data_IF_827673749034
#
_entry.id   IF_827673749034
#
_cell.length_a   1.000
_cell.length_b   1.000
_cell.length_c   1.000
_cell.angle_alpha   90.00
_cell.angle_beta   90.00
_cell.angle_gamma   90.00
#
_symmetry.space_group_name_H-M   'P 1'
#
loop_
_entity.id
_entity.type
_entity.pdbx_description
1 polymer ?
#
# COMPACT_ATOMS: atom_id res chain seq x y z
N UNK A 1 18.39 10.30 35.42
CA UNK A 1 17.70 11.79 34.42
C UNK A 1 17.56 11.20 33.26
N UNK A 2 16.56 11.60 32.82
CA UNK A 2 16.40 11.34 31.49
C UNK A 2 17.28 12.23 30.56
N UNK A 3 17.75 11.93 29.43
CA UNK A 3 18.51 12.66 28.97
C UNK A 3 17.63 13.67 28.01
N UNK A 4 17.90 14.72 27.94
CA UNK A 4 17.51 15.47 27.12
C UNK A 4 17.96 15.90 25.61
N UNK A 5 17.16 14.66 24.60
CA UNK A 5 17.79 14.85 23.30
C UNK A 5 18.14 15.79 22.44
N UNK A 6 16.81 17.04 23.03
CA UNK A 6 17.21 18.30 22.17
C UNK A 6 18.01 19.38 23.14
N UNK A 7 18.74 18.78 23.52
CA UNK A 7 19.76 19.60 24.25
C UNK A 7 21.42 19.02 24.33
N UNK A 8 21.39 17.92 23.44
CA UNK A 8 22.67 17.70 22.68
C UNK A 8 23.21 18.65 21.65
N UNK A 9 24.89 18.38 21.72
CA UNK A 9 25.49 18.66 20.56
C UNK A 9 24.62 18.19 19.41
N UNK A 10 24.75 19.55 18.23
CA UNK A 10 24.28 19.21 17.13
C UNK A 10 24.81 18.26 16.17
N UNK A 11 26.14 17.47 16.56
CA UNK A 11 26.70 16.42 15.94
C UNK A 11 26.12 15.18 16.85
N UNK A 12 26.00 15.11 18.05
CA UNK A 12 25.68 14.10 18.81
C UNK A 12 23.94 13.96 18.24
N UNK A 13 23.48 14.81 18.14
CA UNK A 13 22.04 14.71 17.71
C UNK A 13 21.63 14.14 16.66
N UNK A 14 22.41 14.51 15.85
CA UNK A 14 22.60 13.71 14.30
C UNK A 14 22.84 12.18 14.51
N UNK A 15 23.89 12.20 14.81
CA UNK A 15 23.90 10.33 15.73
C UNK A 15 23.05 9.81 16.12
N UNK A 16 22.50 10.19 17.14
CA UNK A 16 21.25 10.18 17.75
C UNK A 16 20.08 9.59 16.63
N UNK A 17 19.90 10.55 15.87
CA UNK A 17 18.86 10.43 14.73
C UNK A 17 19.14 9.31 14.31
N UNK A 18 20.24 9.16 13.86
CA UNK A 18 20.81 7.62 12.67
C UNK A 18 20.39 6.49 13.43
N UNK A 19 21.05 6.65 14.64
CA UNK A 19 20.74 5.19 15.61
C UNK A 19 18.87 5.26 16.02
N UNK A 20 18.13 6.29 16.08
CA UNK A 20 16.92 5.77 16.19
C UNK A 20 16.53 4.45 14.93
N UNK A 21 15.24 3.11 15.37
CA UNK A 21 14.78 2.63 14.54
C UNK A 21 13.62 3.86 13.79
N UNK A 22 12.80 2.67 13.05
CA UNK A 22 11.56 4.03 11.92
C UNK A 22 10.74 4.10 13.36
N UNK A 23 10.85 3.48 13.77
CA UNK A 23 9.39 3.58 15.09
C UNK A 23 9.89 4.48 15.96
N UNK A 24 10.66 4.58 16.38
CA UNK A 24 11.69 5.76 17.43
C UNK A 24 11.46 6.92 17.14
N UNK A 25 11.92 6.58 15.47
CA UNK A 25 12.10 8.48 14.72
C UNK A 25 10.91 9.33 14.27
N UNK A 26 9.87 7.71 14.17
CA UNK A 26 8.22 8.38 14.01
C UNK A 26 7.45 9.08 14.87
N UNK A 27 7.86 8.30 16.13
CA UNK A 27 7.50 8.90 17.55
C UNK A 27 8.04 10.20 17.99
N UNK A 28 9.57 10.11 17.65
CA UNK A 28 10.03 11.26 17.71
C UNK A 28 9.28 12.79 17.10
N UNK A 29 8.85 12.39 15.92
CA UNK A 29 9.02 13.28 15.01
C UNK A 29 7.41 13.82 15.30
N UNK A 30 6.39 12.94 16.39
CA UNK A 30 4.88 13.32 16.93
C UNK A 30 5.06 14.11 17.73
N UNK A 31 6.28 14.29 18.56
CA UNK A 31 6.33 15.36 19.84
C UNK A 31 6.16 16.84 19.62
N UNK A 32 6.40 16.95 18.70
CA UNK A 32 6.28 18.60 17.85
C UNK A 32 6.93 19.31 16.63
N UNK A 33 6.70 20.67 16.36
CA UNK A 33 7.44 20.92 15.18
C UNK A 33 8.84 20.83 14.86
N UNK A 34 9.36 21.24 16.24
CA UNK A 34 10.90 20.86 15.98
C UNK A 34 11.80 19.71 16.01
N UNK A 35 11.11 18.55 16.43
CA UNK A 35 11.27 17.09 16.40
C UNK A 35 11.19 16.58 14.69
N UNK A 36 9.80 17.03 14.37
CA UNK A 36 9.23 16.74 13.26
C UNK A 36 10.52 17.34 11.82
N UNK A 37 10.84 18.46 12.19
CA UNK A 37 11.87 18.65 11.16
C UNK A 37 13.46 18.30 11.56
N UNK A 38 13.49 17.99 12.59
CA UNK A 38 14.84 16.98 13.20
C UNK A 38 15.03 15.64 12.66
N UNK A 39 13.80 14.93 12.85
CA UNK A 39 13.28 13.56 12.14
C UNK A 39 13.47 13.70 10.59
N UNK A 40 12.78 14.93 9.50
CA UNK A 40 13.17 14.99 8.47
C UNK A 40 14.76 15.35 7.89
N UNK A 41 14.72 16.12 8.65
CA UNK A 41 16.44 16.03 8.64
C UNK A 41 17.50 15.49 8.36
N UNK A 42 17.35 14.02 8.91
CA UNK A 42 17.73 12.59 9.08
C UNK A 42 18.23 12.24 8.07
N UNK A 43 17.22 12.23 7.06
CA UNK A 43 17.16 12.05 5.67
C UNK A 43 17.45 10.55 5.41
N UNK A 44 16.74 9.80 6.17
CA UNK A 44 16.56 8.39 7.02
C UNK A 44 15.86 7.98 5.57
N UNK A 45 16.15 6.75 4.63
CA UNK A 45 15.93 6.22 3.81
C UNK A 45 14.46 4.64 3.73
N UNK A 46 13.59 5.00 3.69
CA UNK A 46 12.60 4.24 3.68
C UNK A 46 12.48 3.19 2.87
N UNK A 47 12.18 1.51 2.82
CA UNK A 47 11.83 0.96 1.63
C UNK A 47 11.11 -0.41 2.30
N UNK A 48 10.03 -0.27 1.65
CA UNK A 48 8.72 0.60 1.50
C UNK A 48 7.59 0.87 2.61
N UNK A 49 7.37 2.09 1.76
CA UNK A 49 6.06 2.60 2.51
C UNK A 49 4.75 1.99 2.33
N UNK A 50 4.31 0.96 3.25
CA UNK A 50 2.78 0.10 2.83
C UNK A 50 1.77 0.98 3.11
N UNK A 51 0.54 1.01 2.48
CA UNK A 51 -0.28 1.53 2.65
C UNK A 51 -1.38 0.57 2.74
N UNK A 52 -1.82 0.10 3.65
CA UNK A 52 -3.02 -1.14 3.44
C UNK A 52 -4.65 -0.80 4.34
N UNK A 53 -5.50 -0.37 3.19
CA UNK A 53 -7.13 0.51 3.63
C UNK A 53 -7.33 -1.10 3.98
N UNK A 54 -7.65 -0.85 4.93
CA UNK A 54 -8.99 -1.79 5.92
C UNK A 54 -9.84 -1.19 6.38
N UNK A 55 -11.03 -1.30 6.44
CA UNK A 55 -11.72 -0.67 7.30
C UNK A 55 -13.32 -1.71 7.94
N UNK A 56 -13.39 -1.67 9.02
CA UNK A 56 -14.30 -2.73 9.80
C UNK A 56 -13.93 -4.09 9.84
N UNK A 57 -12.69 -3.89 10.32
CA UNK A 57 -12.40 -5.43 11.13
C UNK A 57 -12.80 -5.91 12.46
N UNK A 58 -13.36 -6.82 12.60
CA UNK A 58 -12.95 -7.49 13.91
C UNK A 58 -12.35 -7.52 14.34
N UNK A 59 -12.16 -7.64 15.87
CA UNK A 59 -11.01 -7.68 16.61
C UNK A 59 -10.34 -8.77 16.51
N UNK A 60 -11.01 -10.04 16.09
CA UNK A 60 -9.86 -11.40 15.68
C UNK A 60 -9.40 -11.22 14.10
N UNK A 61 -9.84 -10.20 13.48
CA UNK A 61 -9.59 -9.88 12.16
C UNK A 61 -8.25 -9.39 12.18
N UNK A 62 -8.20 -8.69 13.61
CA UNK A 62 -7.03 -7.44 13.48
C UNK A 62 -5.81 -8.05 14.21
N UNK A 63 -6.56 -8.93 14.85
CA UNK A 63 -5.37 -10.20 15.74
C UNK A 63 -4.48 -11.22 14.27
N UNK A 64 -5.24 -11.09 13.23
CA UNK A 64 -4.55 -11.76 12.13
C UNK A 64 -3.83 -11.34 10.94
N UNK A 65 -4.18 -9.51 11.15
CA UNK A 65 -3.67 -8.89 10.27
C UNK A 65 -2.20 -8.31 11.38
N UNK A 66 -2.27 -8.57 12.72
CA UNK A 66 -1.17 -8.14 13.29
C UNK A 66 -0.02 -9.38 12.72
N UNK A 67 -0.51 -10.47 13.17
CA UNK A 67 0.34 -11.50 13.18
C UNK A 67 1.09 -11.90 11.51
N UNK A 68 -0.08 -11.23 10.62
CA UNK A 68 0.61 -11.46 8.93
C UNK A 68 1.60 -10.08 8.80
N UNK A 69 1.26 -9.05 9.33
CA UNK A 69 2.16 -7.98 9.99
C UNK A 69 3.62 -8.37 10.44
N UNK A 70 3.41 -9.16 11.66
CA UNK A 70 4.95 -9.46 12.34
C UNK A 70 5.56 -10.50 11.21
N UNK A 71 4.90 -11.52 10.67
CA UNK A 71 5.50 -12.03 9.33
C UNK A 71 6.24 -11.49 8.47
N UNK A 72 5.58 -10.25 7.89
CA UNK A 72 6.74 -9.43 7.00
C UNK A 72 7.50 -8.25 7.34
N UNK A 73 7.26 -8.07 8.96
CA UNK A 73 8.20 -7.34 10.24
C UNK A 73 9.94 -7.95 9.68
N UNK A 74 10.03 -9.55 9.94
CA UNK A 74 11.29 -9.75 10.32
C UNK A 74 12.88 -9.73 9.65
N UNK A 75 12.33 -8.48 8.19
CA UNK A 75 13.13 -9.08 7.29
C UNK A 75 13.46 -7.71 7.05
N UNK A 76 12.51 -6.54 7.03
CA UNK A 76 12.71 -4.96 6.46
C UNK A 76 11.74 -3.86 7.35
N UNK A 77 12.83 -2.58 7.20
CA UNK A 77 12.93 -1.50 7.93
C UNK A 77 11.32 -0.90 6.67
N UNK A 78 9.83 -1.42 7.01
CA UNK A 78 8.67 -0.57 6.56
C UNK A 78 7.54 0.04 7.90
N UNK A 79 6.99 0.97 7.05
CA UNK A 79 5.62 1.30 7.38
C UNK A 79 4.58 0.75 6.99
N UNK A 80 3.76 0.59 8.21
CA UNK A 80 2.19 -0.09 7.80
C UNK A 80 1.07 0.87 8.41
N UNK A 81 0.20 1.03 7.19
CA UNK A 81 -0.40 2.35 7.73
C UNK A 81 -1.69 1.46 7.34
N UNK A 82 -2.39 1.39 8.40
CA UNK A 82 -3.72 0.52 8.14
C UNK A 82 -4.86 2.12 8.49
N UNK A 83 -6.15 2.28 7.55
CA UNK A 83 -6.82 3.60 7.70
C UNK A 83 -8.03 2.47 8.29
N UNK A 84 -8.76 3.42 9.20
CA UNK A 84 -9.60 3.06 9.88
C UNK A 84 -10.56 4.28 9.87
N UNK A 85 -11.35 4.54 10.91
CA UNK A 85 -12.28 5.64 11.49
C UNK A 85 -10.62 6.15 11.88
N UNK A 86 -9.85 5.46 12.15
CA UNK A 86 -8.59 6.19 13.48
C UNK A 86 -7.51 5.36 12.34
N UNK A 87 -6.40 5.95 12.22
CA UNK A 87 -5.36 5.96 11.76
C UNK A 87 -4.14 5.07 12.55
N UNK A 88 -3.83 3.86 12.70
CA UNK A 88 -2.95 3.23 13.39
C UNK A 88 -1.54 2.91 12.42
N UNK A 89 -0.63 3.36 12.89
CA UNK A 89 0.31 3.17 12.15
C UNK A 89 1.71 2.06 13.06
N UNK A 90 2.40 1.34 12.29
CA UNK A 90 2.62 0.30 13.12
C UNK A 90 3.92 -0.15 12.64
N UNK A 91 4.96 -0.04 13.03
CA UNK A 91 6.30 -0.55 12.63
C UNK A 91 6.26 -2.28 13.36
N UNK A 92 7.98 -3.00 13.20
CA UNK A 92 7.80 -4.45 13.66
C UNK A 92 7.87 -4.45 15.19
N UNK A 93 7.18 -3.34 15.85
CA UNK A 93 7.55 -3.58 17.06
C UNK A 93 6.19 -2.22 17.75
N UNK A 94 5.62 -1.60 17.19
CA UNK A 94 4.43 -0.97 17.98
C UNK A 94 3.55 -0.60 17.03
N UNK A 95 2.65 0.22 17.61
CA UNK A 95 1.27 0.66 17.48
C UNK A 95 1.34 2.08 17.22
N UNK A 96 0.93 3.42 16.97
CA UNK A 96 1.16 5.06 17.49
C UNK A 96 -0.41 5.34 16.91
N UNK A 97 -0.74 5.84 17.78
CA UNK A 97 -1.82 6.36 17.52
C UNK A 97 -1.85 8.37 17.46
N UNK A 98 -2.28 9.51 16.67
CA UNK A 98 -2.50 10.57 17.55
C UNK A 98 -3.89 11.20 16.97
N UNK A 99 -4.53 11.16 18.07
CA UNK A 99 -6.05 11.52 17.69
C UNK A 99 -6.43 12.74 17.02
N UNK A 100 -5.50 14.14 17.02
CA UNK A 100 -5.69 15.03 16.27
C UNK A 100 -5.37 15.34 14.87
N UNK A 101 -4.50 14.02 14.60
CA UNK A 101 -4.31 13.89 12.92
C UNK A 101 -5.49 13.18 12.06
N UNK A 102 -5.22 13.44 11.18
CA UNK A 102 -6.75 13.22 9.95
C UNK A 102 -5.58 11.76 9.43
N UNK A 103 -6.62 11.37 8.21
CA UNK A 103 -5.96 10.37 7.47
C UNK A 103 -5.02 11.44 6.94
N UNK A 104 -5.17 12.16 6.29
CA UNK A 104 -4.43 12.99 4.83
C UNK A 104 -3.40 13.50 6.07
N UNK A 105 -3.29 13.95 7.22
CA UNK A 105 -1.94 14.31 8.03
C UNK A 105 -1.05 13.04 8.07
N UNK A 106 -1.07 11.92 8.25
CA UNK A 106 -0.52 10.78 8.48
C UNK A 106 0.25 10.98 7.23
N UNK A 107 -0.69 10.79 6.50
CA UNK A 107 0.06 10.37 5.19
C UNK A 107 0.93 11.60 4.79
N UNK A 108 0.75 12.59 4.57
CA UNK A 108 1.39 13.73 4.27
C UNK A 108 2.64 14.11 5.78
N UNK A 109 2.49 13.43 7.02
CA UNK A 109 3.53 13.66 7.62
C UNK A 109 4.78 12.27 7.59
N UNK A 110 4.22 11.12 7.38
CA UNK A 110 4.94 10.74 6.58
C UNK A 110 5.83 10.60 5.44
N UNK A 111 5.22 10.99 4.39
CA UNK A 111 5.89 11.42 3.21
C UNK A 111 6.67 12.72 3.09
N UNK A 112 6.51 13.65 4.28
CA UNK A 112 7.71 14.37 4.57
C UNK A 112 8.67 13.97 5.53
N UNK A 113 8.14 13.28 6.23
CA UNK A 113 9.67 12.80 7.52
C UNK A 113 10.37 12.10 6.76
N UNK A 114 10.08 11.11 5.93
CA UNK A 114 10.86 10.19 4.76
C UNK A 114 11.34 11.09 3.22
N UNK A 115 10.84 12.57 3.32
CA UNK A 115 11.23 12.92 1.73
C UNK A 115 11.03 12.30 0.57
N UNK A 116 9.93 11.13 0.85
CA UNK A 116 8.80 10.55 -0.04
C UNK A 116 7.52 11.50 -0.66
N UNK A 117 7.58 11.58 -2.18
CA UNK A 117 6.97 12.08 -2.99
C UNK A 117 5.44 10.96 -3.77
N UNK A 118 5.91 9.43 -3.50
CA UNK A 118 5.22 8.74 -4.08
C UNK A 118 4.58 7.52 -2.65
N UNK A 119 3.45 6.96 -2.76
CA UNK A 119 3.12 5.68 -2.06
C UNK A 119 3.94 4.56 -2.60
N UNK A 120 4.74 3.83 -1.73
CA UNK A 120 5.23 2.66 -2.50
C UNK A 120 4.44 1.34 -2.91
N UNK A 121 3.31 0.98 -1.86
CA UNK A 121 2.55 0.07 -2.14
C UNK A 121 1.09 0.36 -1.57
N UNK A 122 -0.41 0.64 -2.05
CA UNK A 122 -1.03 0.32 -1.55
C UNK A 122 -1.91 -1.13 -1.40
N UNK A 123 -2.70 -1.57 -0.44
CA UNK A 123 -3.27 -2.46 -0.84
C UNK A 123 -4.59 -2.66 -0.40
N UNK A 124 -5.42 -3.51 -1.11
CA UNK A 124 -7.10 -2.85 -0.72
C UNK A 124 -7.66 -4.21 -0.75
N UNK A 125 -8.36 -4.56 0.36
CA UNK A 125 -8.93 -5.91 0.80
C UNK A 125 -9.98 -6.08 0.82
N UNK A 126 -10.86 -7.04 0.88
CA UNK A 126 -12.55 -7.30 1.11
C UNK A 126 -13.10 -6.25 2.49
N UNK A 127 -11.93 -5.99 3.38
CA UNK A 127 -12.60 -4.81 4.22
C UNK A 127 -12.74 -3.64 3.82
N UNK A 128 -13.00 -3.22 2.40
CA UNK A 128 -12.83 -1.74 2.35
C UNK A 128 -14.25 -1.74 1.57
N UNK A 129 -15.42 -1.04 2.19
CA UNK A 129 -16.67 -0.49 1.20
C UNK A 129 -15.94 0.13 0.48
N UNK A 130 -16.97 0.38 -0.65
CA UNK A 130 -17.00 0.54 -2.06
C UNK A 130 -16.81 2.46 -1.99
N UNK A 131 -17.64 3.15 -0.81
CA UNK A 131 -17.47 4.29 -0.42
C UNK A 131 -16.55 5.20 -0.44
N UNK A 132 -15.63 4.30 0.09
CA UNK A 132 -14.11 4.76 0.75
C UNK A 132 -13.42 5.22 -0.70
N UNK A 133 -13.29 4.15 -1.80
CA UNK A 133 -12.37 4.19 -2.87
C UNK A 133 -12.11 5.45 -3.22
N UNK A 134 -12.94 6.43 -3.40
CA UNK A 134 -12.86 7.59 -3.81
C UNK A 134 -12.31 8.61 -2.66
N UNK A 135 -12.29 8.28 -1.15
CA UNK A 135 -11.32 8.82 -0.29
C UNK A 135 -10.16 8.51 -0.66
N UNK A 136 -10.14 7.43 -0.93
CA UNK A 136 -8.23 6.76 -0.72
C UNK A 136 -7.79 7.11 -2.19
N UNK A 137 -8.40 7.68 -3.32
CA UNK A 137 -7.79 8.21 -4.79
C UNK A 137 -7.63 10.12 -4.45
N UNK A 138 -8.64 10.44 -3.52
CA UNK A 138 -8.31 11.87 -2.83
C UNK A 138 -6.70 12.08 -1.77
N UNK A 139 -6.70 10.75 -1.03
CA UNK A 139 -5.88 10.87 0.04
C UNK A 139 -4.47 10.72 -0.89
N UNK A 140 -3.96 9.69 -1.75
CA UNK A 140 -3.10 9.29 -2.38
C UNK A 140 -2.50 9.27 -3.41
N UNK A 141 -1.94 10.57 -3.88
CA UNK A 141 -1.82 11.71 -5.39
C UNK A 141 -1.07 10.20 -6.39
N UNK A 142 -0.23 9.44 -6.15
CA UNK A 142 0.51 8.46 -6.51
C UNK A 142 0.96 7.78 -5.78
N UNK A 143 0.89 6.44 -6.38
CA UNK A 143 1.70 5.05 -6.19
C UNK A 143 2.41 4.09 -7.24
N UNK A 144 3.27 3.50 -6.45
CA UNK A 144 4.23 3.19 -7.15
C UNK A 144 3.60 1.79 -7.88
N UNK A 145 2.51 1.26 -6.40
CA UNK A 145 2.41 -0.43 -6.66
C UNK A 145 1.07 -0.70 -6.41
N UNK A 146 -0.05 -0.56 -6.70
CA UNK A 146 -1.48 -0.92 -6.52
C UNK A 146 -1.55 -2.97 -6.37
N UNK A 147 -2.00 -2.82 -4.78
CA UNK A 147 -2.58 -4.43 -5.03
C UNK A 147 -4.14 -5.05 -4.57
N UNK A 148 -4.82 -5.26 -5.23
CA UNK A 148 -6.36 -6.25 -4.90
C UNK A 148 -6.04 -7.01 -4.45
N UNK A 149 -6.69 -7.49 -3.24
CA UNK A 149 -6.16 -9.38 -2.47
C UNK A 149 -7.38 -9.17 -2.15
N UNK A 150 -7.22 -10.80 -1.63
CA UNK A 150 -8.56 -10.75 -0.92
C UNK A 150 -10.07 -10.28 -1.03
N UNK A 151 -10.65 -10.51 -2.20
CA UNK A 151 -11.76 -10.03 -2.42
C UNK A 151 -12.87 -11.30 -3.69
N UNK A 152 -14.05 -11.26 -1.99
CA UNK A 152 -15.48 -12.09 -2.56
C UNK A 152 -16.11 -12.00 -3.38
N UNK A 153 -16.28 -10.61 -3.55
CA UNK A 153 -16.73 -9.98 -4.79
C UNK A 153 -15.61 -9.78 -6.00
N UNK A 154 -16.28 -9.81 -7.06
CA UNK A 154 -15.61 -9.16 -8.40
C UNK A 154 -16.19 -7.82 -9.04
N UNK A 155 -17.33 -7.06 -8.53
CA UNK A 155 -17.65 -6.45 -8.57
C UNK A 155 -16.91 -5.32 -7.96
N UNK A 156 -16.34 -5.49 -6.84
CA UNK A 156 -15.85 -4.45 -5.64
C UNK A 156 -14.13 -4.37 -6.84
N UNK A 157 -13.90 -5.43 -6.88
CA UNK A 157 -12.35 -5.95 -7.25
C UNK A 157 -12.19 -4.83 -8.54
N UNK A 158 -13.16 -5.03 -9.55
CA UNK A 158 -13.53 -3.84 -10.66
C UNK A 158 -13.68 -2.59 -10.58
N UNK A 159 -14.37 -2.11 -9.24
CA UNK A 159 -14.61 -0.60 -9.23
C UNK A 159 -12.61 -0.43 -8.40
N UNK A 160 -12.34 -1.37 -7.89
CA UNK A 160 -11.11 -0.86 -6.85
C UNK A 160 -10.03 -0.69 -7.81
N UNK A 161 -9.75 -1.88 -9.03
CA UNK A 161 -9.14 -1.24 -10.35
C UNK A 161 -9.56 0.07 -11.21
N UNK A 162 -10.80 0.01 -11.19
CA UNK A 162 -10.79 1.26 -12.32
C UNK A 162 -10.64 2.54 -11.65
N UNK A 163 -10.63 2.65 -10.27
CA UNK A 163 -10.85 3.92 -9.61
C UNK A 163 -9.37 4.31 -9.06
N UNK A 164 -8.59 3.38 -8.82
CA UNK A 164 -7.30 3.01 -8.19
C UNK A 164 -5.90 2.93 -9.52
N UNK A 165 -6.31 1.78 -10.02
CA UNK A 165 -5.19 1.64 -11.70
C UNK A 165 -4.87 2.88 -11.91
N UNK A 166 -5.58 3.68 -12.15
CA UNK A 166 -4.64 5.36 -13.15
C UNK A 166 -3.17 6.01 -11.84
N UNK A 167 -3.85 5.44 -10.73
CA UNK A 167 -2.53 6.21 -9.51
C UNK A 167 -1.47 5.39 -9.64
N UNK A 168 -1.12 4.31 -10.38
CA UNK A 168 -0.60 3.02 -9.96
C UNK A 168 0.71 3.74 -11.04
N UNK A 169 1.73 4.06 -11.16
CA UNK A 169 2.78 4.66 -12.13
C UNK A 169 3.60 2.90 -12.75
N UNK A 170 3.55 2.07 -11.90
CA UNK A 170 4.63 0.61 -12.10
C UNK A 170 4.06 -0.59 -12.42
N UNK A 171 2.99 -1.05 -11.09
CA UNK A 171 2.34 -2.19 -11.03
C UNK A 171 1.09 -2.44 -10.78
N UNK A 172 0.12 -3.03 -10.94
CA UNK A 172 -1.17 -3.65 -10.76
C UNK A 172 -1.31 -5.02 -10.26
N UNK A 173 -1.61 -5.51 -9.45
CA UNK A 173 -1.74 -6.47 -8.78
C UNK A 173 -3.25 -7.42 -8.79
N UNK A 174 -3.73 -8.09 -9.02
CA UNK A 174 -5.17 -8.95 -8.82
C UNK A 174 -4.82 -10.40 -7.73
N UNK A 175 -5.13 -10.45 -6.99
CA UNK A 175 -5.15 -11.18 -6.31
C UNK A 175 -6.79 -12.29 -6.45
N UNK A 176 -7.64 -11.55 -7.06
CA UNK A 176 -8.54 -12.68 -7.25
C UNK A 176 -9.12 -11.84 -8.80
N UNK A 177 -9.34 -13.35 -9.20
CA UNK A 177 -10.25 -13.26 -10.51
C UNK A 177 -11.48 -12.29 -10.93
N UNK A 178 -11.18 -11.02 -10.72
CA UNK A 178 -12.37 -9.77 -11.20
C UNK A 178 -13.08 -10.29 -12.54
N UNK A 179 -12.37 -11.41 -13.45
CA UNK A 179 -13.57 -11.48 -14.57
C UNK A 179 -14.42 -12.35 -14.59
N UNK A 180 -15.41 -12.42 -14.50
CA UNK A 180 -16.66 -13.62 -14.94
C UNK A 180 -17.03 -13.26 -16.00
N UNK A 181 -18.07 -13.98 -16.26
CA UNK A 181 -18.48 -13.88 -17.55
C UNK A 181 -19.67 -12.68 -18.21
N UNK A 182 -19.83 -11.90 -17.00
CA UNK A 182 -20.36 -10.38 -17.74
C UNK A 182 -19.18 -9.31 -17.96
N UNK A 183 -18.08 -9.18 -17.75
CA UNK A 183 -17.16 -8.83 -17.27
C UNK A 183 -15.92 -8.74 -18.61
N UNK A 184 -15.81 -7.93 -19.92
CA UNK A 184 -14.66 -7.89 -20.85
C UNK A 184 -13.34 -8.33 -19.71
N UNK A 185 -12.25 -8.71 -20.29
CA UNK A 185 -10.74 -8.95 -19.86
C UNK A 185 -10.01 -7.66 -20.63
N UNK A 186 -10.54 -7.03 -21.40
CA UNK A 186 -9.97 -6.00 -22.49
C UNK A 186 -10.30 -4.30 -21.77
N UNK A 187 -11.58 -4.25 -20.63
CA UNK A 187 -11.20 -3.51 -19.61
C UNK A 187 -9.70 -3.40 -19.21
N UNK A 188 -9.28 -4.02 -18.78
CA UNK A 188 -8.19 -4.19 -18.09
C UNK A 188 -6.74 -4.30 -18.61
N UNK A 189 -6.51 -5.54 -19.49
CA UNK A 189 -5.59 -5.37 -20.72
C UNK A 189 -5.96 -3.80 -21.55
N UNK A 190 -6.77 -2.96 -21.73
CA UNK A 190 -6.48 -2.17 -22.34
C UNK A 190 -5.64 -0.41 -21.52
N UNK A 191 -5.50 -0.94 -20.51
CA UNK A 191 -4.88 -0.02 -19.36
C UNK A 191 -3.49 0.68 -19.62
N UNK A 192 -3.34 1.50 -20.18
CA UNK A 192 -1.70 1.72 -20.35
C UNK A 192 -0.57 1.31 -19.11
N UNK A 193 -0.47 0.60 -18.70
CA UNK A 193 -0.30 0.51 -17.25
C UNK A 193 1.65 -0.34 -17.77
N UNK A 194 2.57 -0.36 -16.53
CA UNK A 194 3.82 -0.71 -17.09
C UNK A 194 3.73 -2.48 -17.05
N UNK A 195 2.98 -2.77 -16.11
CA UNK A 195 3.07 -3.85 -15.34
C UNK A 195 1.33 -4.30 -14.98
N UNK A 196 0.92 -5.58 -15.33
CA UNK A 196 -0.20 -6.06 -14.54
C UNK A 196 0.26 -7.73 -14.52
N UNK A 197 -0.50 -8.19 -13.19
CA UNK A 197 -0.15 -9.24 -12.77
C UNK A 197 -1.29 -10.10 -12.06
N UNK A 198 -1.80 -10.85 -12.84
CA UNK A 198 -2.96 -11.64 -12.17
C UNK A 198 -2.34 -13.21 -11.38
N UNK A 199 -3.30 -12.69 -10.12
CA UNK A 199 -2.69 -14.12 -9.27
C UNK A 199 -3.57 -15.01 -8.48
N UNK A 200 -4.59 -15.47 -9.25
CA UNK A 200 -5.99 -15.81 -8.98
C UNK A 200 -5.53 -17.77 -9.30
N UNK A 201 -4.67 -18.09 -8.31
CA UNK A 201 -4.62 -19.77 -8.56
C UNK A 201 -5.59 -20.58 -8.33
N UNK A 202 -6.98 -20.60 -7.87
CA UNK A 202 -8.06 -20.87 -7.89
C UNK A 202 -9.09 -20.81 -9.00
N UNK A 203 -9.02 -19.92 -9.65
CA UNK A 203 -9.80 -19.50 -10.91
C UNK A 203 -9.32 -19.01 -12.08
N UNK A 204 -8.95 -19.66 -12.99
CA UNK A 204 -8.07 -19.94 -14.15
C UNK A 204 -8.69 -18.52 -14.87
N UNK A 205 -8.19 -17.90 -15.45
CA UNK A 205 -8.28 -16.72 -15.80
C UNK A 205 -8.41 -17.06 -17.34
N UNK A 206 -9.59 -16.94 -18.26
CA UNK A 206 -10.07 -17.21 -19.53
C UNK A 206 -9.09 -16.18 -20.63
N UNK A 207 -8.48 -16.47 -21.36
CA UNK A 207 -8.53 -15.55 -22.71
C UNK A 207 -8.20 -16.17 -23.96
N UNK A 208 -9.15 -14.81 -24.48
CA UNK A 208 -9.43 -15.41 -25.80
C UNK A 208 -8.39 -14.64 -26.73
N UNK A 209 -7.86 -15.02 -27.96
CA UNK A 209 -6.93 -14.29 -28.87
C UNK A 209 -6.71 -12.90 -28.85
N UNK A 210 -8.28 -12.43 -28.92
CA UNK A 210 -9.12 -10.86 -29.70
C UNK A 210 -8.20 -10.33 -28.47
N UNK A 211 -8.86 -10.83 -27.37
CA UNK A 211 -8.17 -10.12 -25.81
C UNK A 211 -6.70 -9.69 -25.97
N UNK A 212 -5.72 -10.70 -26.11
CA UNK A 212 -4.38 -10.86 -26.06
C UNK A 212 -4.20 -9.65 -27.25
N UNK A 213 -4.67 -8.86 -28.55
CA UNK A 213 -4.07 -8.48 -29.36
C UNK A 213 -4.44 -6.92 -29.63
N UNK A 214 -5.52 -6.78 -28.43
CA UNK A 214 -5.71 -5.52 -27.83
C UNK A 214 -4.80 -5.30 -26.17
N UNK A 215 -4.10 -6.23 -26.29
CA UNK A 215 -3.18 -5.28 -24.92
C UNK A 215 -2.32 -4.82 -25.17
N UNK A 216 -2.24 -3.38 -24.04
CA UNK A 216 -1.79 -2.20 -24.14
C UNK A 216 -0.57 -1.88 -22.49
N UNK A 217 -0.45 -3.39 -22.67
CA UNK A 217 0.35 -3.12 -20.78
C UNK A 217 2.10 -4.10 -21.54
N UNK A 218 3.18 -2.89 -20.78
CA UNK A 218 4.50 -4.36 -21.10
C UNK A 218 4.53 -5.32 -20.64
N UNK A 219 4.24 -5.48 -19.70
CA UNK A 219 4.44 -6.81 -18.65
C UNK A 219 3.11 -6.95 -18.49
N UNK A 220 2.59 -8.36 -18.77
CA UNK A 220 1.30 -8.85 -18.42
C UNK A 220 1.81 -10.38 -17.53
N UNK A 221 1.49 -10.61 -16.86
CA UNK A 221 1.45 -11.77 -15.81
C UNK A 221 0.59 -12.51 -15.67
N UNK A 222 0.19 -13.96 -15.74
CA UNK A 222 -1.25 -14.37 -15.39
C UNK A 222 -0.34 -15.86 -15.26
N UNK A 223 -0.57 -16.31 -13.42
CA UNK A 223 -0.34 -17.52 -12.86
C UNK A 223 -1.17 -17.99 -13.20
N UNK A 224 -2.24 -18.34 -13.86
CA UNK A 224 -2.90 -19.79 -13.66
C UNK A 224 -4.38 -19.10 -14.93
N UNK A 225 -3.66 -19.03 -16.37
CA UNK A 225 -4.28 -18.90 -17.45
C UNK A 225 -4.66 -20.18 -17.99
N UNK A 226 -6.46 -19.96 -18.35
CA UNK A 226 -6.80 -21.16 -19.28
C UNK A 226 -7.26 -20.30 -20.46
N UNK A 227 -6.09 -20.68 -21.54
CA UNK A 227 -5.66 -20.48 -23.29
C UNK A 227 -5.29 -22.41 -23.85
N UNK A 228 -6.01 -22.10 -24.69
CA UNK A 228 -6.05 -23.26 -25.78
C UNK A 228 -5.05 -22.73 -26.68
N UNK A 229 -4.63 -24.35 -27.09
CA UNK A 229 -2.84 -24.26 -28.00
C UNK A 229 -3.46 -23.21 -29.09
N UNK A 230 -4.65 -23.48 -29.89
CA UNK A 230 -5.42 -22.52 -30.94
C UNK A 230 -5.19 -21.11 -30.59
N UNK A 231 -5.30 -20.53 -29.28
CA UNK A 231 -4.60 -19.26 -28.72
C UNK A 231 -3.06 -18.90 -28.80
N UNK A 232 -2.24 -19.63 -29.05
CA UNK A 232 -1.41 -19.60 -28.59
C UNK A 232 -0.06 -19.98 -30.39
N UNK A 233 -0.23 -20.06 -30.39
CA UNK A 233 -0.27 -20.52 -32.13
C UNK A 233 -0.90 -20.27 -33.03
#
# INVERSE_FOLDING_TARGET
MPIRILALPAKDLQHTLKCMDIGDLIAFSLCSIRTKNLAKSSNRKIEPIFVEVCFHLTSKEYEEIGEEVDLFARDHDYIFLIVFDYVTVFDNRSGWQKWEFTRSDWIAHFMSIFNESIVHKLEVSDYCPQSHLDDIKHLIPKLRKLRISHLQGTEFAKKAFLKLSPLAIEQVEIHTNVFSNKYKTSDVLTSNLNSVSFNDWKKPLKLEIDELLVVNIINLTIKNANITDNELN
#
